data_IF_192939164679
#
_entry.id   IF_192939164679
#
_cell.length_a   1.000
_cell.length_b   1.000
_cell.length_c   1.000
_cell.angle_alpha   90.00
_cell.angle_beta   90.00
_cell.angle_gamma   90.00
#
_symmetry.space_group_name_H-M   'P 1'
#
loop_
_entity.id
_entity.type
_entity.pdbx_description
1 polymer ?
#
# COMPACT_ATOMS: atom_id res chain seq x y z
N UNK A 1 24.45 5.70 0.24
CA UNK A 1 23.88 6.12 -1.08
C UNK A 1 22.48 5.35 -1.60
N UNK A 2 20.83 5.96 -1.68
CA UNK A 2 20.08 5.15 -1.91
C UNK A 2 19.56 5.05 -3.29
N UNK A 3 19.12 4.15 -3.70
CA UNK A 3 18.85 3.35 -5.20
C UNK A 3 17.16 3.45 -5.12
N UNK A 4 16.28 3.80 -6.40
CA UNK A 4 15.20 3.24 -6.76
C UNK A 4 15.20 2.46 -8.08
N UNK A 5 14.51 1.27 -7.88
CA UNK A 5 14.59 1.00 -8.92
C UNK A 5 12.75 0.64 -9.42
N UNK A 6 12.49 0.69 -10.72
CA UNK A 6 10.82 0.69 -11.27
C UNK A 6 10.91 -0.53 -12.45
N UNK A 7 10.23 -1.42 -12.38
CA UNK A 7 9.77 -2.79 -12.76
C UNK A 7 8.77 -2.72 -13.20
N UNK A 8 8.63 -3.54 -14.46
CA UNK A 8 6.96 -3.63 -14.63
C UNK A 8 6.71 -5.38 -14.55
N UNK A 9 5.86 -5.25 -13.82
CA UNK A 9 5.07 -6.90 -13.38
C UNK A 9 3.77 -7.13 -14.48
N UNK A 10 3.52 -8.63 -14.88
CA UNK A 10 3.03 -9.24 -15.54
C UNK A 10 2.38 -10.58 -15.03
N UNK A 11 1.14 -10.04 -13.87
CA UNK A 11 0.50 -10.88 -13.45
C UNK A 11 -0.32 -11.57 -14.27
N UNK A 12 -1.01 -12.54 -13.87
CA UNK A 12 -2.33 -13.11 -14.60
C UNK A 12 -3.34 -13.17 -13.85
N UNK A 13 -4.91 -13.45 -14.64
CA UNK A 13 -5.93 -12.49 -14.35
C UNK A 13 -6.27 -12.76 -12.56
N UNK A 14 -5.47 -14.20 -12.62
CA UNK A 14 -5.82 -14.67 -10.57
C UNK A 14 -4.91 -13.59 -9.78
N UNK A 15 -3.94 -13.31 -10.13
CA UNK A 15 -3.08 -12.71 -9.10
C UNK A 15 -3.27 -11.20 -9.38
N UNK A 16 -3.68 -10.26 -10.50
CA UNK A 16 -4.51 -8.90 -10.43
C UNK A 16 -6.02 -8.84 -9.69
N UNK A 17 -6.50 -10.15 -9.56
CA UNK A 17 -7.94 -10.18 -8.57
C UNK A 17 -7.48 -9.97 -7.18
N UNK A 18 -6.36 -10.84 -7.28
CA UNK A 18 -5.77 -11.15 -5.51
C UNK A 18 -4.97 -9.67 -5.27
N UNK A 19 -4.33 -9.43 -6.23
CA UNK A 19 -3.58 -7.65 -5.93
C UNK A 19 -4.94 -6.86 -5.57
N UNK A 20 -5.30 -6.70 -6.58
CA UNK A 20 -6.85 -5.95 -6.07
C UNK A 20 -7.60 -6.01 -4.95
N UNK A 21 -7.70 -7.13 -4.68
CA UNK A 21 -8.59 -7.50 -2.91
C UNK A 21 -7.45 -7.08 -1.93
N UNK A 22 -6.69 -6.83 -2.18
CA UNK A 22 -5.37 -7.05 -0.87
C UNK A 22 -5.22 -4.95 -1.33
N UNK A 23 -5.29 -4.24 -2.02
CA UNK A 23 -5.29 -2.75 -1.99
C UNK A 23 -6.95 -2.43 -1.57
N UNK A 24 -7.75 -3.54 -1.47
CA UNK A 24 -9.31 -2.78 -0.89
C UNK A 24 -8.77 -3.36 0.35
N UNK A 25 -8.25 -4.07 0.88
CA UNK A 25 -8.29 -4.35 2.38
C UNK A 25 -7.35 -3.40 2.75
N UNK A 26 -6.30 -2.99 1.84
CA UNK A 26 -5.34 -1.92 2.96
C UNK A 26 -5.88 -0.31 2.50
N UNK A 27 -6.87 0.05 2.14
CA UNK A 27 -7.84 0.91 1.57
C UNK A 27 -8.93 1.09 3.07
N UNK A 28 -9.66 -0.22 3.44
CA UNK A 28 -10.31 -0.20 4.19
C UNK A 28 -9.66 0.13 5.62
N UNK A 29 -8.49 -0.86 5.62
CA UNK A 29 -7.88 -0.59 6.74
C UNK A 29 -7.02 0.99 7.48
N UNK A 30 -6.84 1.67 6.19
CA UNK A 30 -6.70 2.93 6.14
C UNK A 30 -7.81 4.01 6.51
N UNK A 31 -9.02 3.70 5.95
CA UNK A 31 -10.41 4.41 6.11
C UNK A 31 -10.74 4.27 7.93
N UNK A 32 -10.82 2.71 7.96
CA UNK A 32 -11.08 2.25 9.22
C UNK A 32 -10.28 3.09 10.78
N UNK A 33 -8.96 3.16 10.09
CA UNK A 33 -8.22 3.66 11.36
C UNK A 33 -8.16 5.34 11.13
N UNK A 34 -8.26 5.86 10.18
CA UNK A 34 -8.63 7.34 10.16
C UNK A 34 -9.99 7.68 11.07
N UNK A 35 -10.94 6.74 10.65
CA UNK A 35 -12.51 6.75 11.20
C UNK A 35 -12.14 6.74 12.67
N UNK A 36 -11.66 6.32 13.27
CA UNK A 36 -11.42 5.81 14.73
C UNK A 36 -10.72 7.44 15.54
N UNK A 37 -9.79 7.72 14.53
CA UNK A 37 -8.79 8.76 15.22
C UNK A 37 -9.64 10.35 15.39
N UNK A 38 -10.63 10.47 13.95
CA UNK A 38 -11.54 11.12 14.57
C UNK A 38 -12.58 10.71 15.20
N UNK A 39 -13.03 9.54 15.34
CA UNK A 39 -14.31 9.18 16.54
C UNK A 39 -14.14 9.77 18.02
N UNK A 40 -12.63 9.02 18.45
CA UNK A 40 -12.15 9.35 19.69
C UNK A 40 -11.74 10.39 20.20
N UNK A 41 -11.44 11.36 19.18
CA UNK A 41 -11.34 13.05 19.14
C UNK A 41 -12.26 13.86 19.40
N UNK A 42 -13.39 13.72 18.74
CA UNK A 42 -14.99 14.36 18.30
C UNK A 42 -15.69 13.47 19.92
N UNK A 43 -15.25 12.27 20.07
CA UNK A 43 -16.66 11.94 21.06
C UNK A 43 -16.04 12.11 22.83
N UNK A 44 -14.65 11.75 22.72
CA UNK A 44 -13.76 11.50 23.88
C UNK A 44 -12.39 12.66 24.28
N UNK A 45 -12.32 13.50 23.26
CA UNK A 45 -11.39 13.87 23.14
C UNK A 45 -9.65 13.73 23.32
N UNK A 46 -10.06 12.29 22.59
CA UNK A 46 -9.30 11.21 22.95
C UNK A 46 -8.24 11.50 21.98
N UNK A 47 -6.34 11.90 22.08
CA UNK A 47 -5.69 11.72 20.71
C UNK A 47 -5.33 10.12 20.71
N UNK A 48 -5.22 9.18 19.33
CA UNK A 48 -5.19 8.18 18.88
C UNK A 48 -3.84 8.27 18.36
N UNK A 49 -3.12 7.75 18.62
CA UNK A 49 -1.39 7.70 17.60
C UNK A 49 -1.07 6.22 16.94
N UNK A 50 -0.02 5.78 16.80
CA UNK A 50 0.30 4.62 15.65
C UNK A 50 0.36 3.55 16.74
N UNK A 51 0.83 3.83 17.67
CA UNK A 51 1.06 2.21 18.97
C UNK A 51 -0.10 1.73 18.87
N UNK A 52 -1.22 3.05 19.52
CA UNK A 52 -2.53 2.27 19.50
C UNK A 52 -3.09 1.93 18.91
N UNK A 53 -3.42 2.10 17.62
CA UNK A 53 -4.15 1.51 16.39
C UNK A 53 -2.96 -0.20 16.20
N UNK A 54 -1.88 -0.22 16.63
CA UNK A 54 -0.94 -1.20 15.90
C UNK A 54 -0.75 -2.33 16.85
N UNK A 55 -1.26 -2.10 17.88
CA UNK A 55 -1.74 -3.10 19.01
C UNK A 55 -2.73 -4.18 18.83
N UNK A 56 -3.84 -3.13 18.02
CA UNK A 56 -5.31 -3.52 17.52
C UNK A 56 -4.93 -4.63 16.63
N UNK A 57 -3.87 -4.07 16.04
CA UNK A 57 -3.93 -5.42 14.43
C UNK A 57 -3.58 -6.61 14.65
N UNK A 58 -2.94 -7.08 15.42
CA UNK A 58 -2.81 -8.53 16.11
C UNK A 58 -4.28 -9.07 16.38
N UNK A 59 -4.91 -8.68 17.33
CA UNK A 59 -6.42 -9.48 17.96
C UNK A 59 -7.56 -9.09 16.16
N UNK A 60 -7.71 -7.90 16.20
CA UNK A 60 -8.44 -8.16 14.42
C UNK A 60 -7.84 -8.74 13.43
N UNK A 61 -6.69 -9.09 13.51
CA UNK A 61 -6.19 -10.42 12.53
C UNK A 61 -6.43 -11.62 12.85
N UNK A 62 -6.77 -12.38 13.83
CA UNK A 62 -6.95 -13.21 14.82
C UNK A 62 -8.37 -13.26 14.50
N UNK A 63 -9.18 -12.45 14.97
CA UNK A 63 -10.39 -12.25 14.14
C UNK A 63 -11.04 -12.34 12.80
N UNK A 64 -9.67 -12.62 11.91
CA UNK A 64 -10.64 -12.54 10.02
C UNK A 64 -10.91 -11.10 9.95
N UNK A 65 -10.79 -9.85 10.87
CA UNK A 65 -11.15 -8.85 10.48
C UNK A 65 -10.50 -7.94 9.36
N UNK A 66 -9.15 -8.64 9.42
CA UNK A 66 -8.05 -8.07 8.51
C UNK A 66 -7.81 -8.96 7.18
N UNK A 67 -8.05 -9.01 6.39
CA UNK A 67 -7.90 -9.78 5.00
C UNK A 67 -6.55 -9.75 4.58
N UNK A 68 -5.48 -8.42 4.97
CA UNK A 68 -3.74 -8.38 4.21
C UNK A 68 -3.08 -9.77 4.43
N UNK A 69 -2.49 -10.16 3.20
CA UNK A 69 -1.94 -11.08 3.31
C UNK A 69 -0.55 -11.00 4.20
N UNK A 70 -0.07 -10.01 4.17
CA UNK A 70 1.02 -9.65 4.86
C UNK A 70 1.03 -9.10 6.12
N UNK A 71 1.28 -9.14 7.75
CA UNK A 71 1.16 -8.48 8.84
C UNK A 71 2.06 -6.77 8.49
N UNK A 72 3.29 -7.16 8.14
CA UNK A 72 4.19 -5.85 8.08
C UNK A 72 3.56 -4.60 6.73
N UNK A 73 2.82 -5.62 6.12
CA UNK A 73 1.80 -4.45 5.08
C UNK A 73 0.75 -3.23 6.25
N UNK A 74 0.18 -3.91 7.25
CA UNK A 74 -0.97 -3.53 7.74
C UNK A 74 -0.30 -2.57 8.74
N UNK A 75 1.34 -2.80 9.29
CA UNK A 75 1.49 -1.91 9.84
C UNK A 75 1.69 -0.39 9.19
N UNK A 76 2.70 -0.88 8.01
CA UNK A 76 2.99 0.05 6.71
C UNK A 76 1.15 1.22 6.29
N UNK A 77 0.59 0.71 6.31
CA UNK A 77 -0.68 1.13 6.06
C UNK A 77 -1.25 2.02 7.43
N UNK A 78 -0.95 1.77 8.42
CA UNK A 78 -1.07 2.43 9.78
C UNK A 78 0.18 3.62 9.58
N UNK A 79 1.48 3.72 9.41
CA UNK A 79 2.26 4.27 9.12
C UNK A 79 2.07 5.38 8.07
N UNK A 80 0.97 5.27 7.20
CA UNK A 80 0.82 5.83 6.20
C UNK A 80 0.09 6.84 6.47
N UNK A 81 -0.95 6.67 7.27
CA UNK A 81 -2.22 7.41 7.99
C UNK A 81 -1.30 8.50 9.22
N UNK A 82 -0.86 8.11 9.82
CA UNK A 82 0.30 8.73 10.71
C UNK A 82 1.18 9.60 10.16
N UNK A 83 1.74 9.26 9.54
CA UNK A 83 2.79 10.30 8.69
C UNK A 83 2.09 11.74 7.87
N UNK A 84 0.72 10.87 7.80
CA UNK A 84 -0.47 11.92 7.01
C UNK A 84 -0.85 13.32 8.11
N UNK A 85 -0.88 12.73 9.65
CA UNK A 85 -1.10 13.78 10.43
C UNK A 85 -0.53 14.14 11.23
N UNK A 86 1.15 13.73 11.30
CA UNK A 86 2.51 14.28 11.60
C UNK A 86 2.71 15.42 10.03
N UNK A 87 2.23 15.70 9.09
CA UNK A 87 2.33 16.59 7.83
C UNK A 87 1.20 17.34 8.22
N UNK A 88 0.30 17.02 9.01
CA UNK A 88 -1.43 17.84 9.35
C UNK A 88 -1.09 18.51 10.32
N UNK A 89 0.11 17.78 11.50
CA UNK A 89 0.12 18.90 12.82
C UNK A 89 1.53 19.76 12.25
N UNK A 90 2.47 19.78 11.87
CA UNK A 90 3.71 20.00 11.18
C UNK A 90 3.05 21.64 10.27
N UNK A 91 2.57 21.58 9.68
CA UNK A 91 1.95 22.79 9.26
C UNK A 91 0.88 23.32 10.02
N UNK A 92 -0.24 23.29 10.51
CA UNK A 92 -0.68 23.63 12.02
C UNK A 92 0.79 24.38 12.90
N UNK A 93 1.06 23.83 12.93
CA UNK A 93 2.54 24.55 13.87
C UNK A 93 3.04 25.88 13.48
N UNK A 94 2.93 25.99 12.16
CA UNK A 94 3.90 26.74 11.23
C UNK A 94 2.94 27.83 10.89
N UNK A 95 1.41 27.79 11.16
CA UNK A 95 0.27 28.86 10.93
C UNK A 95 -0.28 28.74 10.09
N UNK A 96 -0.38 27.55 9.09
CA UNK A 96 -0.71 27.49 8.00
C UNK A 96 -2.21 26.86 8.17
N UNK A 97 -3.31 27.23 7.51
CA UNK A 97 -4.61 26.41 7.58
C UNK A 97 -4.51 24.83 6.79
N UNK A 98 -4.05 23.76 6.74
CA UNK A 98 -4.08 22.75 6.28
C UNK A 98 -5.16 21.83 6.50
N UNK A 99 -5.74 21.33 5.44
CA UNK A 99 -7.25 20.41 4.97
C UNK A 99 -6.51 19.12 6.12
N UNK A 100 -7.78 18.85 7.05
CA UNK A 100 -7.51 17.60 7.81
C UNK A 100 -7.82 16.18 6.69
N UNK A 101 -6.88 15.10 7.68
CA UNK A 101 -6.87 13.92 6.66
C UNK A 101 -8.20 13.50 5.96
N UNK A 102 -7.67 13.22 4.69
CA UNK A 102 -9.09 12.63 3.73
C UNK A 102 -9.27 11.52 4.09
N UNK A 103 -10.20 10.38 4.03
CA UNK A 103 -10.07 9.63 3.76
C UNK A 103 -9.93 8.64 1.84
N UNK A 104 -9.47 7.93 2.07
CA UNK A 104 -8.84 7.37 0.36
C UNK A 104 -10.27 6.46 -0.24
N UNK A 105 -9.98 6.78 -1.20
CA UNK A 105 -10.94 6.16 -2.56
C UNK A 105 -10.30 4.95 -2.56
N UNK A 106 -10.95 3.93 -2.84
CA UNK A 106 -10.19 2.88 -3.51
C UNK A 106 -9.57 2.92 -5.08
N UNK A 107 -10.29 3.90 -5.73
CA UNK A 107 -10.16 4.37 -6.98
C UNK A 107 -8.47 4.93 -7.00
N UNK A 108 -8.00 5.52 -6.10
CA UNK A 108 -7.19 5.87 -5.73
C UNK A 108 -6.30 5.32 -4.53
N UNK A 109 -6.29 4.77 -4.16
CA UNK A 109 -4.88 3.42 -3.30
C UNK A 109 -4.78 2.39 -4.60
N UNK A 110 -3.68 2.71 -4.81
CA UNK A 110 -3.20 2.42 -5.96
C UNK A 110 -1.44 1.56 -5.46
N UNK A 111 -1.55 1.26 -4.55
CA UNK A 111 0.08 0.88 -3.92
C UNK A 111 -0.28 0.11 -2.81
N UNK A 112 0.76 -1.02 -2.54
CA UNK A 112 1.33 -1.10 -1.24
C UNK A 112 2.46 -1.90 -1.04
N UNK A 113 2.67 -1.01 -0.34
CA UNK A 113 4.36 -1.38 0.52
C UNK A 113 4.71 -2.55 1.40
N UNK A 114 5.89 -3.55 1.08
CA UNK A 114 6.37 -4.67 1.73
C UNK A 114 7.88 -3.40 2.82
N UNK A 115 7.56 -3.03 3.66
CA UNK A 115 8.94 -2.81 4.55
C UNK A 115 9.72 -3.19 4.50
N UNK A 116 10.00 -4.88 4.62
CA UNK A 116 11.26 -5.50 4.44
C UNK A 116 10.99 -6.24 3.25
N UNK A 117 12.73 -6.01 2.96
CA UNK A 117 12.85 -7.20 1.64
C UNK A 117 12.65 -8.68 2.38
N UNK A 118 12.40 -9.64 1.88
CA UNK A 118 12.60 -10.83 1.80
C UNK A 118 11.06 -11.19 2.81
N UNK A 119 10.19 -9.99 3.17
CA UNK A 119 9.15 -10.33 4.57
C UNK A 119 8.31 -10.37 3.39
N UNK A 120 7.37 -11.42 2.78
CA UNK A 120 6.39 -10.97 2.02
C UNK A 120 6.25 -10.75 0.36
N UNK A 121 7.79 -10.18 0.33
CA UNK A 121 7.99 -9.97 -1.30
C UNK A 121 9.39 -10.17 -1.65
N UNK A 122 9.80 -10.98 -2.35
CA UNK A 122 11.05 -11.46 -2.63
C UNK A 122 11.50 -11.49 -4.55
N UNK A 123 12.49 -10.74 -5.04
CA UNK A 123 13.23 -11.22 -6.37
C UNK A 123 13.70 -12.35 -6.02
N UNK A 124 13.46 -13.45 -7.15
CA UNK A 124 14.25 -14.13 -6.90
C UNK A 124 15.19 -14.63 -8.15
N UNK A 125 16.30 -15.70 -8.19
CA UNK A 125 17.42 -15.47 -9.04
C UNK A 125 16.82 -15.77 -10.74
N UNK A 126 15.77 -16.08 -10.66
CA UNK A 126 15.02 -16.54 -11.95
C UNK A 126 14.91 -15.16 -12.64
N UNK A 127 14.68 -14.36 -11.97
CA UNK A 127 13.79 -12.95 -12.64
C UNK A 127 12.58 -12.59 -12.08
N UNK A 128 11.57 -13.73 -11.48
CA UNK A 128 9.98 -13.63 -11.02
C UNK A 128 10.45 -13.02 -9.84
N UNK A 129 9.21 -12.25 -9.21
CA UNK A 129 8.92 -11.46 -8.18
C UNK A 129 7.89 -12.67 -7.05
N UNK A 130 8.43 -12.90 -6.14
CA UNK A 130 7.56 -13.27 -5.15
C UNK A 130 7.05 -12.83 -4.23
N UNK A 131 5.79 -13.03 -4.30
CA UNK A 131 4.82 -11.96 -3.34
C UNK A 131 4.16 -12.88 -2.78
N UNK A 132 3.90 -12.80 -1.25
CA UNK A 132 3.16 -13.58 -0.29
C UNK A 132 1.63 -13.52 -1.38
N UNK A 133 0.74 -14.30 -0.65
CA UNK A 133 -0.53 -14.53 -1.29
C UNK A 133 -1.11 -14.80 -2.93
N UNK A 134 0.22 -14.07 -3.33
CA UNK A 134 -0.06 -14.11 -4.82
C UNK A 134 0.84 -14.99 -5.46
N UNK A 135 2.19 -15.45 -4.69
CA UNK A 135 2.95 -16.50 -6.03
C UNK A 135 3.60 -15.83 -6.43
N UNK A 136 4.42 -16.92 -7.45
CA UNK A 136 5.48 -16.02 -8.31
C UNK A 136 4.70 -15.38 -9.61
N UNK A 137 5.29 -13.69 -9.59
CA UNK A 137 5.04 -12.73 -11.07
C UNK A 137 6.23 -12.60 -11.86
N UNK A 138 5.83 -12.69 -13.31
CA UNK A 138 6.99 -12.15 -13.85
C UNK A 138 7.00 -10.93 -13.75
N UNK A 139 8.30 -10.36 -14.05
CA UNK A 139 8.67 -8.73 -14.30
C UNK A 139 9.66 -9.00 -15.11
N UNK A 140 9.85 -7.63 -16.04
CA UNK A 140 10.88 -7.36 -16.84
C UNK A 140 12.17 -6.44 -16.28
N UNK A 141 13.27 -7.51 -16.11
CA UNK A 141 14.58 -6.91 -15.06
C UNK A 141 15.07 -5.99 -16.82
N UNK A 142 14.84 -4.61 -17.12
CA UNK A 142 16.00 -4.29 -18.22
C UNK A 142 17.12 -3.45 -17.63
N UNK A 143 17.42 -3.43 -15.97
CA UNK A 143 18.61 -3.45 -15.99
C UNK A 143 18.67 -4.48 -14.32
N UNK A 144 20.28 -4.41 -13.95
CA UNK A 144 20.33 -5.24 -13.07
C UNK A 144 20.18 -4.73 -11.70
N UNK A 145 19.75 -5.67 -10.55
CA UNK A 145 19.78 -4.38 -9.24
C UNK A 145 20.88 -4.63 -8.77
N UNK A 146 21.42 -3.32 -8.56
CA UNK A 146 22.89 -3.39 -7.64
C UNK A 146 22.72 -3.97 -5.97
N UNK A 147 23.65 -4.57 -5.66
CA UNK A 147 23.57 -5.15 -4.11
C UNK A 147 22.85 -7.00 -4.12
N UNK A 148 23.10 -7.86 -5.17
CA UNK A 148 22.36 -8.89 -5.01
C UNK A 148 22.84 -9.65 -4.58
N UNK A 149 22.91 -10.45 -3.44
CA UNK A 149 23.16 -11.50 -2.78
C UNK A 149 24.33 -11.59 -1.65
N UNK A 150 25.12 -10.89 -1.03
CA UNK A 150 25.78 -10.72 -0.26
C UNK A 150 25.81 -9.55 0.97
N UNK A 151 24.63 -8.69 0.56
CA UNK A 151 24.54 -7.22 1.00
C UNK A 151 23.26 -7.18 1.88
N UNK A 152 22.72 -8.22 1.60
CA UNK A 152 20.76 -8.55 2.41
C UNK A 152 20.98 -7.63 3.57
N UNK A 153 22.22 -7.45 4.25
CA UNK A 153 21.52 -6.64 5.43
C UNK A 153 23.29 -5.77 5.67
N UNK A 154 22.64 -4.61 4.82
CA UNK A 154 24.06 -3.68 5.26
C UNK A 154 24.18 -3.63 6.33
N UNK A 155 25.42 -3.63 6.99
CA UNK A 155 25.86 -3.44 8.28
C UNK A 155 25.18 -1.62 9.04
N UNK A 156 24.61 -1.05 8.38
CA UNK A 156 24.02 0.46 8.23
C UNK A 156 22.70 0.08 8.75
N UNK A 157 21.79 -1.07 8.93
CA UNK A 157 20.62 -1.12 9.32
C UNK A 157 19.51 -0.20 8.46
N UNK A 158 19.85 -0.15 7.09
CA UNK A 158 19.16 -0.01 6.23
C UNK A 158 17.60 -0.26 5.61
N UNK A 159 16.63 -0.51 5.88
CA UNK A 159 15.56 -1.44 5.59
C UNK A 159 15.28 -1.12 3.99
N UNK A 160 15.77 -2.12 3.37
CA UNK A 160 15.10 -2.13 1.62
C UNK A 160 13.69 -2.62 1.81
N UNK A 161 12.93 -1.08 0.91
CA UNK A 161 11.56 -1.67 1.00
C UNK A 161 11.16 -1.87 -0.84
N UNK A 162 10.53 -2.50 -0.08
CA UNK A 162 9.51 -2.92 -1.92
C UNK A 162 8.04 -1.90 -2.34
N UNK A 163 7.76 -1.24 -2.99
CA UNK A 163 6.31 -0.71 -3.16
C UNK A 163 5.75 -1.42 -4.74
N UNK A 164 4.69 -2.36 -4.51
CA UNK A 164 4.02 -2.52 -5.60
C UNK A 164 3.45 -1.61 -5.79
N UNK A 165 2.65 -1.17 -7.21
CA UNK A 165 2.05 -0.33 -7.69
C UNK A 165 0.98 -1.07 -8.52
N UNK A 166 -0.42 -1.19 -8.36
CA UNK A 166 -1.26 -1.56 -9.64
C UNK A 166 -1.77 -0.12 -10.14
N UNK A 167 -1.52 -0.16 -11.50
CA UNK A 167 -1.74 0.25 -12.72
C UNK A 167 -3.26 -0.13 -13.49
N UNK A 168 -4.47 0.44 -12.90
CA UNK A 168 -5.45 -0.05 -13.25
C UNK A 168 -5.73 0.37 -14.66
N UNK A 169 -5.86 -0.46 -15.78
CA UNK A 169 -6.59 0.13 -16.95
C UNK A 169 -7.11 1.16 -16.91
N UNK A 170 -7.31 2.49 -17.18
CA UNK A 170 -8.60 3.14 -17.08
C UNK A 170 -9.48 2.50 -18.43
N UNK A 171 -10.80 2.15 -18.31
CA UNK A 171 -11.32 1.98 -19.05
C UNK A 171 -11.54 3.32 -19.54
N UNK A 172 -11.35 3.36 -21.34
CA UNK A 172 -11.87 4.42 -22.15
C UNK A 172 -13.22 4.14 -22.55
N UNK A 173 -14.36 5.05 -21.41
CA UNK A 173 -15.52 5.06 -21.83
C UNK A 173 -15.82 5.18 -23.49
N UNK A 174 -16.12 3.85 -24.17
CA UNK A 174 -16.58 3.51 -25.76
C UNK A 174 -17.66 4.43 -25.25
N UNK A 175 -17.57 6.02 -26.01
CA UNK A 175 -18.78 6.51 -25.92
C UNK A 175 -19.72 6.19 -27.56
N UNK A 176 -20.49 5.67 -27.39
CA UNK A 176 -21.52 4.77 -28.26
C UNK A 176 -21.38 6.02 -29.76
N UNK A 177 -21.60 4.34 -30.60
CA UNK A 177 -21.64 4.68 -31.78
C UNK A 177 -22.87 5.07 -31.79
N UNK A 178 -23.64 6.10 -32.27
CA UNK A 178 -24.76 6.56 -32.83
C UNK A 178 -25.29 6.07 -34.00
N UNK A 179 -26.35 4.91 -33.94
CA UNK A 179 -26.82 4.69 -35.06
C UNK A 179 -27.62 5.39 -35.69
N UNK A 180 -27.57 6.43 -36.90
CA UNK A 180 -28.39 6.92 -37.97
C UNK A 180 -29.29 6.20 -38.31
N UNK A 181 -30.25 5.71 -37.60
CA UNK A 181 -31.31 5.30 -38.92
C UNK A 181 -32.00 7.11 -39.47
N UNK A 182 -32.03 6.40 -40.96
CA UNK A 182 -32.75 7.46 -41.85
C UNK A 182 -33.08 6.43 -42.71
N UNK A 183 -34.09 7.39 -43.89
CA UNK A 183 -35.52 6.35 -43.99
C UNK A 183 -35.18 5.81 -45.72
#
# INVERSE_FOLDING_TARGET
MRFAYKYRLYPNRAQVHFLENQLHEACDLYNAALQERRDAWKVCRKSINYYDQANQLKPMRAEGLIGLANFSCCQDVLRRLDKTFQAFFARVRRGERPGFPRFRSFRRYDSITFPSYGNGCRLLDDGKLRIQGVGLIKIKLHRPVRGRDQDRYDQAGRESLVRVFFRRARHRRVTGVEQGDRP
#
